data_IF_048239253030
#
_entry.id   IF_048239253030
#
_cell.length_a   1.000
_cell.length_b   1.000
_cell.length_c   1.000
_cell.angle_alpha   90.00
_cell.angle_beta   90.00
_cell.angle_gamma   90.00
#
_symmetry.space_group_name_H-M   'P 1'
#
loop_
_entity.id
_entity.type
_entity.pdbx_description
1 polymer ?
#
# COMPACT_ATOMS: atom_id res chain seq x y z
N UNK A 1 -19.66 11.57 12.76
CA UNK A 1 -20.08 11.16 11.53
C UNK A 1 -19.99 9.45 11.75
N UNK A 2 -19.19 8.69 12.49
CA UNK A 2 -19.21 6.97 12.46
C UNK A 2 -20.19 6.70 12.90
N UNK A 3 -21.13 7.67 14.07
CA UNK A 3 -22.30 6.86 14.21
C UNK A 3 -23.80 6.81 13.75
N UNK A 4 -23.68 7.90 13.42
CA UNK A 4 -24.65 8.19 12.68
C UNK A 4 -24.73 8.13 10.38
N UNK A 5 -23.19 8.22 10.37
CA UNK A 5 -23.23 7.83 9.25
C UNK A 5 -22.85 6.30 8.43
N UNK A 6 -21.29 6.11 8.98
CA UNK A 6 -20.46 5.07 8.68
C UNK A 6 -21.09 3.41 9.32
N UNK A 7 -21.17 3.64 10.15
CA UNK A 7 -21.85 2.37 11.17
C UNK A 7 -23.05 1.76 10.26
N UNK A 8 -24.28 2.52 10.21
CA UNK A 8 -25.51 2.23 9.18
C UNK A 8 -25.42 1.88 7.83
N UNK A 9 -24.59 2.94 7.16
CA UNK A 9 -23.59 1.91 6.02
C UNK A 9 -23.04 0.66 6.10
N UNK A 10 -22.18 0.73 7.01
CA UNK A 10 -21.54 -0.44 6.97
C UNK A 10 -22.33 -1.74 6.80
N UNK A 11 -23.25 -1.49 7.83
CA UNK A 11 -24.32 -2.54 8.17
C UNK A 11 -25.34 -2.84 7.82
N UNK A 12 -25.36 -1.72 6.44
CA UNK A 12 -26.57 -2.31 5.51
C UNK A 12 -25.90 -3.06 4.92
N UNK A 13 -24.92 -2.98 3.85
CA UNK A 13 -23.74 -3.07 3.39
C UNK A 13 -23.57 -5.14 3.65
N UNK A 14 -23.15 -5.16 4.58
CA UNK A 14 -23.37 -6.42 5.19
C UNK A 14 -24.51 -7.45 5.06
N UNK A 15 -25.29 -6.54 5.63
CA UNK A 15 -27.07 -7.17 5.71
C UNK A 15 -27.57 -7.75 4.68
N UNK A 16 -27.54 -6.61 3.32
CA UNK A 16 -27.36 -6.59 2.34
C UNK A 16 -26.37 -8.33 1.34
N UNK A 17 -25.81 -8.10 1.63
CA UNK A 17 -24.84 -9.28 1.36
C UNK A 17 -24.91 -10.95 1.86
N UNK A 18 -25.60 -10.34 3.37
CA UNK A 18 -25.84 -12.18 3.82
C UNK A 18 -27.04 -12.32 3.41
N UNK A 19 -28.06 -11.36 3.21
CA UNK A 19 -29.34 -12.07 2.61
C UNK A 19 -29.38 -12.34 1.21
N UNK A 20 -28.88 -11.93 0.53
CA UNK A 20 -29.27 -11.86 -1.66
C UNK A 20 -27.85 -12.98 -1.86
N UNK A 21 -26.79 -13.25 -0.71
CA UNK A 21 -25.75 -14.25 -0.97
C UNK A 21 -25.51 -13.90 -2.49
N UNK A 22 -25.66 -12.95 -3.34
CA UNK A 22 -24.85 -12.40 -4.83
C UNK A 22 -24.03 -11.34 -4.61
N UNK A 23 -23.12 -11.37 -6.02
CA UNK A 23 -22.15 -10.26 -6.19
C UNK A 23 -22.82 -8.78 -6.31
N UNK A 24 -21.49 -7.93 -6.36
CA UNK A 24 -21.95 -6.51 -6.42
C UNK A 24 -22.61 -5.92 -7.55
N UNK A 25 -22.81 -6.85 -8.72
CA UNK A 25 -23.07 -6.69 -10.06
C UNK A 25 -24.75 -7.20 -9.92
N UNK A 26 -24.98 -8.37 -9.59
CA UNK A 26 -26.21 -9.13 -9.80
C UNK A 26 -26.89 -9.24 -8.47
N UNK A 27 -26.33 -8.38 -7.39
CA UNK A 27 -27.75 -7.61 -6.29
C UNK A 27 -28.80 -6.96 -7.16
N UNK A 28 -28.15 -5.50 -8.00
CA UNK A 28 -28.90 -4.90 -8.62
C UNK A 28 -30.27 -5.34 -9.47
N UNK A 29 -29.85 -6.55 -10.30
CA UNK A 29 -30.72 -7.06 -10.32
C UNK A 29 -32.06 -7.37 -9.64
N UNK A 30 -32.40 -7.49 -8.09
CA UNK A 30 -33.55 -8.35 -7.53
C UNK A 30 -33.92 -6.72 -6.69
N UNK A 31 -32.64 -6.27 -6.72
CA UNK A 31 -33.04 -4.98 -5.62
C UNK A 31 -34.21 -4.16 -7.11
N UNK A 32 -33.08 -3.64 -8.10
CA UNK A 32 -33.57 -2.42 -8.72
C UNK A 32 -32.66 -2.31 -10.34
N UNK A 33 -32.82 -2.51 -10.93
CA UNK A 33 -32.20 -3.55 -12.53
C UNK A 33 -32.01 -1.49 -12.70
N UNK A 34 -32.43 -0.91 -12.38
CA UNK A 34 -32.34 0.77 -13.26
C UNK A 34 -30.53 0.97 -12.46
N UNK A 35 -30.27 0.37 -11.03
CA UNK A 35 -29.20 1.19 -10.68
C UNK A 35 -27.77 0.11 -10.59
N UNK A 36 -27.66 -1.09 -11.62
CA UNK A 36 -26.94 -2.05 -12.66
C UNK A 36 -25.91 -1.43 -12.49
N UNK A 37 -25.86 -0.33 -12.68
CA UNK A 37 -24.31 0.43 -13.54
C UNK A 37 -23.31 0.77 -11.96
N UNK A 38 -24.21 1.12 -10.69
CA UNK A 38 -23.48 1.03 -9.81
C UNK A 38 -22.34 -0.40 -9.55
N UNK A 39 -23.02 -1.33 -9.72
CA UNK A 39 -22.33 -2.64 -9.36
C UNK A 39 -20.51 -2.11 -10.57
N UNK A 40 -20.64 -1.87 -12.18
CA UNK A 40 -19.75 -2.21 -13.09
C UNK A 40 -18.84 -0.66 -12.69
N UNK A 41 -19.87 0.29 -11.79
CA UNK A 41 -19.14 1.92 -11.51
C UNK A 41 -17.99 1.13 -10.05
N UNK A 42 -18.44 0.38 -9.20
CA UNK A 42 -17.60 -0.42 -7.98
C UNK A 42 -16.07 -1.04 -8.79
N UNK A 43 -16.73 -1.78 -10.24
CA UNK A 43 -15.22 -2.83 -10.46
C UNK A 43 -14.54 -1.65 -11.19
N UNK A 44 -14.55 -0.63 -11.90
CA UNK A 44 -13.96 -0.06 -12.54
C UNK A 44 -13.07 1.38 -11.46
N UNK A 45 -13.49 1.30 -10.34
CA UNK A 45 -12.91 2.05 -8.96
C UNK A 45 -12.26 1.20 -8.55
N UNK A 46 -12.06 -0.16 -7.97
CA UNK A 46 -11.36 -1.35 -7.69
C UNK A 46 -10.50 -1.65 -8.57
N UNK A 47 -10.50 -1.34 -10.10
CA UNK A 47 -9.37 -1.29 -10.96
C UNK A 47 -8.33 -0.67 -10.80
N UNK A 48 -8.89 0.74 -10.27
CA UNK A 48 -8.23 2.11 -10.37
C UNK A 48 -7.40 1.65 -9.22
N UNK A 49 -8.33 1.49 -8.17
CA UNK A 49 -7.44 1.44 -6.35
C UNK A 49 -6.34 -0.36 -6.83
N UNK A 50 -6.77 -0.75 -7.21
CA UNK A 50 -5.79 -1.85 -7.23
C UNK A 50 -4.63 -1.26 -7.99
N UNK A 51 -4.49 -1.00 -9.11
CA UNK A 51 -3.38 -0.90 -9.50
C UNK A 51 -1.93 0.50 -8.80
N UNK A 52 -3.17 1.55 -8.10
CA UNK A 52 -2.56 2.24 -6.91
C UNK A 52 -1.82 1.47 -5.85
N UNK A 53 -2.50 0.68 -4.96
CA UNK A 53 -1.90 0.26 -3.60
C UNK A 53 -1.47 -0.57 -4.40
N UNK A 54 -1.29 -1.56 -5.23
CA UNK A 54 -0.10 -2.42 -5.70
C UNK A 54 1.23 -1.99 -5.87
N UNK A 55 1.47 -0.53 -6.40
CA UNK A 55 2.32 -0.11 -5.98
C UNK A 55 2.95 0.57 -4.71
N UNK A 56 2.00 0.93 -4.00
CA UNK A 56 2.57 1.40 -2.64
C UNK A 56 3.00 -0.04 -2.20
N UNK A 57 2.34 -1.16 -1.84
CA UNK A 57 2.54 -2.32 -1.58
C UNK A 57 4.46 -2.58 -2.09
N UNK A 58 4.73 -2.58 -3.35
CA UNK A 58 5.78 -2.67 -4.38
C UNK A 58 6.88 -1.97 -3.32
N UNK A 59 6.74 -0.66 -3.01
CA UNK A 59 7.72 0.12 -2.90
C UNK A 59 7.52 -0.43 -0.80
N UNK A 60 6.77 -0.99 0.06
CA UNK A 60 6.92 -1.62 1.24
C UNK A 60 7.97 -2.83 1.37
N UNK A 61 7.54 -3.57 -0.25
CA UNK A 61 7.98 -4.77 -0.29
C UNK A 61 9.97 -4.73 -0.55
N UNK A 62 10.10 -3.41 -1.43
CA UNK A 62 11.16 -3.24 -1.36
C UNK A 62 11.89 -2.30 -0.21
N UNK A 63 11.30 -1.84 0.50
CA UNK A 63 12.06 -1.33 2.06
C UNK A 63 11.82 -2.44 2.95
N UNK A 64 11.17 -3.46 2.94
CA UNK A 64 11.41 -4.40 3.74
C UNK A 64 12.91 -5.45 3.34
N UNK A 65 13.01 -5.49 2.37
CA UNK A 65 14.69 -6.29 1.89
C UNK A 65 15.66 -4.97 2.42
N UNK A 66 15.36 -4.18 1.66
CA UNK A 66 16.17 -2.85 2.52
C UNK A 66 16.52 -3.02 3.68
N UNK A 67 15.77 -3.15 4.39
CA UNK A 67 15.96 -3.34 6.08
C UNK A 67 16.52 -4.62 6.58
N UNK A 68 17.23 -5.45 5.63
CA UNK A 68 18.06 -6.95 6.19
C UNK A 68 19.55 -6.32 5.87
N UNK A 69 19.94 -5.21 5.93
CA UNK A 69 20.88 -4.81 6.22
C UNK A 69 21.81 -4.22 7.09
N UNK A 70 22.67 -4.53 7.94
CA UNK A 70 23.36 -4.03 9.30
C UNK A 70 23.05 -2.53 9.95
N UNK A 71 23.66 -1.73 8.98
CA UNK A 71 23.17 -0.51 8.62
C UNK A 71 21.73 -0.20 7.68
N UNK A 72 20.99 0.77 7.45
CA UNK A 72 20.26 1.09 6.70
C UNK A 72 20.55 2.46 5.93
N UNK A 73 20.38 2.16 4.54
CA UNK A 73 20.63 2.92 3.64
C UNK A 73 20.37 4.23 3.95
N UNK A 74 18.76 4.61 4.81
CA UNK A 74 18.44 5.88 4.64
C UNK A 74 18.71 6.27 5.60
N UNK A 75 20.14 6.12 7.31
CA UNK A 75 20.63 6.77 8.03
C UNK A 75 21.66 7.71 8.07
N UNK A 76 22.45 7.19 6.52
CA UNK A 76 23.68 8.35 6.67
C UNK A 76 23.52 9.19 5.24
N UNK A 77 24.19 10.52 5.51
CA UNK A 77 24.19 11.33 3.86
C UNK A 77 25.15 10.70 2.84
N UNK A 78 26.18 9.65 3.33
CA UNK A 78 27.23 9.55 2.27
C UNK A 78 26.87 7.95 1.49
N UNK A 79 25.83 8.54 0.28
CA UNK A 79 25.19 7.99 -0.75
C UNK A 79 25.40 8.30 -1.62
N UNK A 80 25.64 7.60 -3.04
CA UNK A 80 26.16 8.10 -4.41
C UNK A 80 24.49 9.18 -4.96
N UNK A 81 23.34 8.71 -4.26
CA UNK A 81 21.98 9.02 -4.19
C UNK A 81 21.87 10.80 -3.62
N UNK A 82 22.69 10.92 -2.53
CA UNK A 82 22.44 12.09 -2.05
C UNK A 82 22.79 13.62 -2.19
N UNK A 83 22.20 14.20 -1.92
CA UNK A 83 23.24 15.82 -2.15
C UNK A 83 23.32 16.76 -1.06
N UNK A 84 24.43 17.42 -1.29
CA UNK A 84 24.79 18.74 -0.57
C UNK A 84 23.76 19.35 0.24
N UNK A 85 22.28 19.20 0.30
CA UNK A 85 21.18 19.59 1.29
C UNK A 85 21.17 18.28 2.07
N UNK A 86 21.31 17.50 1.91
CA UNK A 86 21.40 15.84 3.35
C UNK A 86 22.15 16.03 4.15
N UNK A 87 21.32 16.98 5.34
CA UNK A 87 21.70 17.00 6.88
C UNK A 87 21.05 15.32 7.73
N UNK A 88 21.95 14.87 8.58
CA UNK A 88 21.39 13.78 9.31
C UNK A 88 20.87 14.55 10.53
N UNK A 89 20.13 13.74 11.20
CA UNK A 89 19.55 14.88 12.32
C UNK A 89 20.01 15.24 13.67
N UNK A 90 21.51 14.65 13.48
CA UNK A 90 22.49 15.94 14.48
C UNK A 90 23.36 16.50 13.95
N UNK A 91 23.27 16.45 12.17
CA UNK A 91 23.96 17.65 12.15
C UNK A 91 22.68 18.87 11.57
N UNK A 92 21.29 18.83 11.60
CA UNK A 92 20.47 19.57 11.48
C UNK A 92 20.26 20.32 12.79
N UNK A 93 20.63 19.69 14.15
CA UNK A 93 20.34 20.27 15.34
C UNK A 93 21.86 21.25 15.73
N UNK A 94 22.79 21.58 14.64
CA UNK A 94 23.82 23.16 14.22
C UNK A 94 23.84 23.73 13.29
N UNK A 95 23.72 23.17 12.21
CA UNK A 95 23.20 23.73 10.88
C UNK A 95 21.26 23.89 10.18
N UNK A 96 20.92 24.55 10.47
CA UNK A 96 19.17 24.36 10.25
C UNK A 96 19.14 25.45 9.16
N UNK A 97 19.65 25.01 7.67
CA UNK A 97 18.89 25.79 6.72
C UNK A 97 17.79 25.53 6.22
N UNK A 98 17.08 25.86 5.76
CA UNK A 98 15.46 25.81 5.64
C UNK A 98 15.13 24.79 4.07
N UNK A 99 16.36 24.98 3.43
CA UNK A 99 16.49 23.92 2.09
C UNK A 99 17.24 22.46 2.79
N UNK A 100 17.54 21.78 4.09
CA UNK A 100 17.79 20.69 4.59
C UNK A 100 16.88 19.44 4.37
N UNK A 101 17.47 18.78 3.86
CA UNK A 101 16.42 17.23 3.73
C UNK A 101 17.02 16.58 4.42
N UNK A 102 15.92 15.04 4.95
CA UNK A 102 17.01 14.12 5.59
C UNK A 102 16.84 12.89 4.39
N UNK A 103 17.98 12.58 5.28
CA UNK A 103 18.31 10.81 4.29
C UNK A 103 17.26 10.21 3.91
N UNK A 104 16.29 10.34 4.93
CA UNK A 104 15.16 9.17 4.63
C UNK A 104 14.30 9.75 3.17
N UNK A 105 14.51 11.16 3.60
CA UNK A 105 13.95 11.71 2.39
C UNK A 105 13.95 12.00 1.11
N UNK A 106 15.81 11.73 1.12
CA UNK A 106 16.39 11.72 -0.05
C UNK A 106 16.51 10.07 -0.21
N UNK A 107 16.67 9.57 0.32
CA UNK A 107 16.28 7.68 0.06
C UNK A 107 15.13 7.69 -1.03
N UNK A 108 13.84 8.05 -0.25
CA UNK A 108 12.52 7.77 -1.25
C UNK A 108 12.68 8.65 -2.08
N UNK A 109 13.04 10.08 -2.43
CA UNK A 109 13.02 11.03 -3.88
C UNK A 109 13.90 10.27 -4.71
N UNK A 110 15.15 10.12 -4.46
CA UNK A 110 16.10 9.96 -5.10
C UNK A 110 16.73 8.78 -5.21
N UNK A 111 16.89 7.66 -4.41
CA UNK A 111 17.24 6.24 -4.68
C UNK A 111 15.74 5.49 -5.13
N UNK A 112 14.78 5.26 -4.18
CA UNK A 112 13.83 4.71 -4.52
C UNK A 112 13.09 5.25 -6.09
N UNK A 113 12.51 6.34 -5.77
CA UNK A 113 11.39 7.04 -6.76
C UNK A 113 12.24 7.29 -7.97
N UNK A 114 12.94 7.95 -7.90
CA UNK A 114 14.44 8.32 -9.34
C UNK A 114 13.36 9.69 -9.29
N UNK A 115 12.61 10.37 -8.77
CA UNK A 115 12.05 11.90 -9.02
C UNK A 115 12.60 12.76 -10.01
N UNK A 116 13.95 12.86 -9.58
CA UNK A 116 14.51 13.46 -10.53
C UNK A 116 14.67 13.62 -11.58
N UNK A 117 14.63 12.56 -12.44
CA UNK A 117 14.59 11.77 -13.55
C UNK A 117 13.24 12.56 -14.32
N UNK A 118 12.39 13.09 -13.58
CA UNK A 118 10.86 13.36 -14.17
C UNK A 118 11.25 14.65 -14.07
N UNK A 119 10.82 15.62 -15.22
CA UNK A 119 9.91 16.91 -15.38
C UNK A 119 8.90 17.38 -14.81
N UNK A 120 7.84 16.50 -14.81
CA UNK A 120 6.52 16.61 -14.15
C UNK A 120 5.72 15.37 -14.98
N UNK A 121 4.33 15.58 -14.93
CA UNK A 121 3.02 14.89 -15.61
C UNK A 121 3.60 14.45 -16.85
N UNK A 122 3.83 15.42 -17.74
CA UNK A 122 4.16 15.52 -18.63
C UNK A 122 5.80 14.78 -19.27
N UNK A 123 6.54 14.61 -18.47
CA UNK A 123 7.80 13.67 -19.14
C UNK A 123 7.77 13.11 -17.87
N UNK A 124 7.16 11.74 -18.12
CA UNK A 124 7.32 10.68 -16.97
C UNK A 124 8.63 9.59 -16.78
N UNK A 125 9.22 10.46 -16.06
CA UNK A 125 10.79 9.33 -16.56
C UNK A 125 10.97 7.79 -17.33
N UNK A 126 12.26 7.23 -17.18
CA UNK A 126 12.50 5.80 -17.40
C UNK A 126 11.89 4.94 -16.21
N UNK A 127 11.29 4.32 -16.79
CA UNK A 127 10.71 3.25 -15.80
C UNK A 127 11.97 2.60 -15.16
N UNK A 128 11.81 1.99 -13.45
CA UNK A 128 12.72 1.39 -12.49
C UNK A 128 12.65 0.32 -12.24
N UNK A 129 13.47 -0.83 -12.99
CA UNK A 129 13.62 -1.74 -13.17
C UNK A 129 13.30 -2.77 -11.83
N UNK A 130 13.96 -2.54 -10.68
CA UNK A 130 13.78 -2.83 -9.39
C UNK A 130 12.30 -2.82 -8.79
N UNK A 131 12.14 -1.67 -9.25
CA UNK A 131 10.45 -1.39 -8.70
C UNK A 131 9.46 -2.13 -9.58
N UNK A 132 9.78 -2.37 -10.86
CA UNK A 132 9.15 -3.06 -11.48
C UNK A 132 9.06 -5.05 -11.14
N UNK A 133 10.44 -5.12 -10.74
CA UNK A 133 10.00 -6.37 -10.42
C UNK A 133 9.68 -6.93 -9.42
N UNK A 134 10.03 -5.70 -7.90
CA UNK A 134 9.14 -5.53 -6.63
C UNK A 134 7.65 -5.87 -7.36
N UNK A 135 7.09 -5.39 -8.02
CA UNK A 135 5.42 -4.91 -8.58
C UNK A 135 5.25 -6.39 -8.85
N UNK A 136 5.96 -6.99 -10.00
CA UNK A 136 5.68 -8.19 -10.20
C UNK A 136 5.43 -9.17 -9.29
N UNK A 137 6.61 -9.08 -8.01
CA UNK A 137 6.99 -10.45 -7.32
C UNK A 137 5.58 -9.68 -6.23
N UNK A 138 4.70 -8.88 -6.05
CA UNK A 138 3.66 -8.30 -4.85
C UNK A 138 2.35 -9.10 -5.74
N UNK A 139 2.46 -9.30 -7.30
CA UNK A 139 1.33 -9.16 -8.20
C UNK A 139 1.49 -11.01 -8.27
N UNK A 140 2.23 -11.84 -7.63
CA UNK A 140 2.65 -13.35 -8.08
C UNK A 140 2.10 -13.86 -6.51
N UNK A 141 2.37 -12.69 -5.44
CA UNK A 141 1.78 -13.29 -4.26
C UNK A 141 0.47 -13.00 -3.99
N UNK A 142 -0.37 -11.74 -4.65
CA UNK A 142 -1.62 -11.37 -4.57
C UNK A 142 -1.86 -12.85 -5.53
N UNK A 143 -1.92 -13.05 -6.45
CA UNK A 143 -2.94 -13.93 -7.49
C UNK A 143 -2.68 -15.55 -6.23
N UNK A 144 -1.40 -15.81 -6.06
CA UNK A 144 -0.88 -17.27 -5.09
C UNK A 144 -2.51 -17.09 -3.84
N UNK A 145 -2.38 -16.25 -3.21
CA UNK A 145 -3.30 -15.70 -2.25
C UNK A 145 -4.66 -15.78 -2.91
N UNK A 146 -5.38 -15.70 -4.18
CA UNK A 146 -6.55 -15.46 -4.26
C UNK A 146 -6.48 -16.79 -5.28
N UNK A 147 -5.68 -17.71 -5.95
CA UNK A 147 -6.04 -18.61 -6.34
C UNK A 147 -6.81 -19.87 -5.85
N UNK A 148 -6.62 -20.40 -4.54
CA UNK A 148 -7.37 -21.61 -3.97
C UNK A 148 -8.99 -20.84 -3.67
N UNK A 149 -9.60 -19.41 -3.62
CA UNK A 149 -10.59 -18.53 -3.38
C UNK A 149 -10.81 -18.23 -2.07
N UNK A 150 -11.71 -17.30 -1.26
CA UNK A 150 -12.15 -16.86 -0.21
C UNK A 150 -11.95 -18.53 1.21
N UNK A 151 -12.00 -19.42 0.35
CA UNK A 151 -11.70 -20.53 1.54
C UNK A 151 -10.27 -20.49 2.16
N UNK A 152 -9.03 -20.05 1.59
CA UNK A 152 -8.01 -20.19 1.37
C UNK A 152 -7.57 -18.75 2.39
N UNK A 153 -7.98 -17.57 1.38
CA UNK A 153 -7.65 -16.31 2.69
C UNK A 153 -8.38 -16.27 3.98
N UNK A 154 -9.54 -16.89 3.86
CA UNK A 154 -9.92 -17.38 5.60
C UNK A 154 -8.86 -17.75 6.70
N UNK A 155 -8.55 -18.70 5.97
CA UNK A 155 -7.13 -19.02 7.10
C UNK A 155 -5.93 -18.39 7.06
N UNK A 156 -5.76 -17.87 5.74
CA UNK A 156 -4.31 -17.03 5.89
C UNK A 156 -4.66 -15.82 6.95
N UNK A 157 -5.59 -15.52 7.20
CA UNK A 157 -6.17 -13.93 7.82
C UNK A 157 -6.38 -14.55 9.71
N UNK A 158 -6.94 -15.98 9.41
CA UNK A 158 -7.10 -16.67 10.85
C UNK A 158 -5.75 -16.87 11.41
N UNK A 159 -4.75 -17.47 10.73
CA UNK A 159 -3.66 -17.57 11.11
C UNK A 159 -2.62 -16.22 11.76
N UNK A 160 -2.64 -15.52 10.77
CA UNK A 160 -2.21 -14.28 11.03
C UNK A 160 -2.60 -13.54 11.79
N UNK A 161 -4.33 -12.88 12.46
CA UNK A 161 -4.35 -12.38 13.29
C UNK A 161 -4.54 -13.15 14.53
N UNK A 162 -4.51 -14.64 15.00
CA UNK A 162 -4.93 -15.53 15.94
C UNK A 162 -2.58 -15.50 16.07
N UNK A 163 -1.91 -15.01 15.09
CA UNK A 163 -0.62 -15.10 15.42
C UNK A 163 -0.11 -13.47 16.13
N UNK A 164 -0.65 -12.07 16.03
CA UNK A 164 -1.20 -10.99 16.19
C UNK A 164 -1.31 -11.51 17.82
N UNK A 165 -2.43 -11.74 18.13
CA UNK A 165 -3.35 -11.91 19.11
C UNK A 165 -2.17 -12.21 20.50
N UNK A 166 -1.76 -13.39 19.74
CA UNK A 166 -1.12 -14.45 20.95
C UNK A 166 0.21 -13.58 20.97
N UNK A 167 1.02 -12.75 19.68
CA UNK A 167 2.10 -11.90 20.45
C UNK A 167 2.28 -10.76 21.41
N UNK A 168 0.93 -10.26 20.70
CA UNK A 168 0.23 -8.65 21.93
C UNK A 168 -0.06 -9.54 23.74
N UNK A 169 -0.47 -11.02 23.35
CA UNK A 169 -0.55 -11.85 24.85
C UNK A 169 0.88 -12.00 25.87
N UNK A 170 1.87 -12.08 24.86
CA UNK A 170 3.26 -12.95 25.01
C UNK A 170 4.18 -11.26 25.51
N UNK A 171 3.65 -10.19 25.34
CA UNK A 171 4.35 -9.25 25.63
C UNK A 171 3.86 -8.24 26.82
N UNK A 172 2.48 -8.47 27.16
CA UNK A 172 1.91 -7.92 28.42
C UNK A 172 2.15 -8.66 29.90
N UNK A 173 2.63 -9.87 30.02
CA UNK A 173 3.07 -10.20 30.88
C UNK A 173 4.79 -10.50 31.16
#
# INVERSE_FOLDING_TARGET
MLVFGGLPLFYLELALGQYYRNGCITIWDKLCPMMKGIGYAICFIDLYMGMYYNTIIAWAFYYLFASFTSELPWTRCDNPWNTEHCLTLAERSLNSSNDSKSPAQEYFERSVLEIQRSDGIQSIGPLKWTLAFCLMAVFILVYFSLWKGVKSSGKVIFTFLFRIDNYKIAKVR
#
